data_IF_226955535013
#
_entry.id   IF_226955535013
#
_cell.length_a   1.000
_cell.length_b   1.000
_cell.length_c   1.000
_cell.angle_alpha   90.00
_cell.angle_beta   90.00
_cell.angle_gamma   90.00
#
_symmetry.space_group_name_H-M   'P 1'
#
loop_
_entity.id
_entity.type
_entity.pdbx_description
1 polymer ?
#
# COMPACT_ATOMS: atom_id res chain seq x y z
N UNK A 1 8.51 -14.55 13.13
CA UNK A 1 7.03 -15.15 13.37
C UNK A 1 6.14 -14.28 11.88
N UNK A 2 5.12 -14.81 12.05
CA UNK A 2 4.07 -14.44 10.75
C UNK A 2 4.40 -14.37 9.18
N UNK A 3 5.34 -15.59 9.26
CA UNK A 3 6.47 -15.75 7.84
C UNK A 3 6.14 -17.57 7.39
N UNK A 4 6.02 -17.37 6.72
CA UNK A 4 6.03 -19.14 5.89
C UNK A 4 7.15 -19.64 6.04
N UNK A 5 7.97 -20.19 6.85
CA UNK A 5 9.10 -21.41 6.98
C UNK A 5 9.09 -22.22 5.86
N UNK A 6 10.25 -22.38 4.62
CA UNK A 6 9.85 -22.58 3.16
C UNK A 6 11.34 -23.26 3.64
N UNK A 7 11.56 -24.82 3.37
CA UNK A 7 13.08 -25.54 2.86
C UNK A 7 13.23 -25.51 1.75
N UNK A 8 12.36 -25.54 0.95
CA UNK A 8 11.63 -25.50 -0.32
C UNK A 8 11.42 -24.01 -1.71
N UNK A 9 12.53 -23.47 -1.60
CA UNK A 9 12.36 -22.48 -2.44
C UNK A 9 13.73 -22.22 -3.82
N UNK A 10 13.38 -21.30 -4.64
CA UNK A 10 14.32 -21.25 -5.84
C UNK A 10 14.54 -19.67 -5.72
N UNK A 11 15.63 -18.89 -5.41
CA UNK A 11 16.17 -17.77 -5.25
C UNK A 11 16.03 -17.11 -6.35
N UNK A 12 15.21 -16.37 -6.48
CA UNK A 12 14.91 -15.68 -8.09
C UNK A 12 14.14 -14.13 -7.88
N UNK A 13 14.73 -13.67 -8.51
CA UNK A 13 14.42 -12.16 -8.37
C UNK A 13 13.04 -11.72 -10.10
N UNK A 14 11.93 -11.73 -9.31
CA UNK A 14 10.86 -11.47 -10.77
C UNK A 14 10.22 -9.57 -10.69
N UNK A 15 10.33 -9.01 -11.42
CA UNK A 15 9.37 -7.89 -11.67
C UNK A 15 7.90 -8.13 -11.90
N UNK A 16 7.50 -9.38 -12.54
CA UNK A 16 6.14 -9.44 -12.60
C UNK A 16 6.02 -9.74 -14.24
N UNK A 17 6.54 -9.39 -15.40
CA UNK A 17 6.52 -8.76 -16.71
C UNK A 17 8.07 -9.11 -16.97
N UNK A 18 8.00 -9.56 -18.21
CA UNK A 18 9.15 -10.19 -19.50
C UNK A 18 9.46 -8.73 -19.21
N UNK A 19 10.98 -8.50 -20.14
CA UNK A 19 11.73 -7.47 -20.54
C UNK A 19 10.99 -7.24 -21.76
N UNK A 20 11.19 -5.97 -22.03
CA UNK A 20 10.33 -4.69 -22.73
C UNK A 20 8.76 -4.63 -22.62
N UNK A 21 8.47 -4.81 -21.34
CA UNK A 21 6.64 -4.40 -21.25
C UNK A 21 7.08 -2.68 -21.30
N UNK A 22 5.95 -2.38 -21.59
CA UNK A 22 5.70 -0.82 -21.81
C UNK A 22 5.83 -0.40 -20.75
N UNK A 23 5.25 -0.57 -19.63
CA UNK A 23 5.14 0.11 -18.39
C UNK A 23 5.46 -0.51 -16.69
N UNK A 24 7.31 -0.80 -17.47
CA UNK A 24 7.95 -1.91 -16.04
C UNK A 24 7.98 -1.00 -15.13
N UNK A 25 8.05 0.67 -14.43
CA UNK A 25 8.14 1.15 -13.51
C UNK A 25 6.66 0.97 -12.46
N UNK A 26 6.89 0.85 -11.47
CA UNK A 26 5.44 0.25 -10.52
C UNK A 26 5.56 2.12 -10.14
N UNK A 27 4.21 2.61 -10.16
CA UNK A 27 3.82 3.27 -9.67
C UNK A 27 3.20 3.51 -8.38
N UNK A 28 1.77 2.81 -8.56
CA UNK A 28 1.40 2.37 -6.90
C UNK A 28 0.79 1.36 -6.67
N UNK A 29 0.98 0.79 -5.69
CA UNK A 29 -0.01 -0.30 -5.46
C UNK A 29 -0.76 -0.27 -4.89
N UNK A 30 -2.14 -1.25 -5.24
CA UNK A 30 -3.62 -0.79 -4.54
C UNK A 30 -3.99 -2.46 -3.96
N UNK A 31 -3.82 -2.13 -2.37
CA UNK A 31 -4.31 -3.27 -1.64
C UNK A 31 -5.74 -3.55 -1.44
N UNK A 32 -6.72 -3.92 -1.34
CA UNK A 32 -7.88 -4.23 -0.50
C UNK A 32 -8.15 -5.32 0.53
N UNK A 33 -8.63 -5.05 1.13
CA UNK A 33 -9.06 -6.11 2.27
C UNK A 33 -10.77 -6.27 1.94
N UNK A 34 -11.05 -7.11 1.40
CA UNK A 34 -12.16 -7.46 0.62
C UNK A 34 -13.34 -8.68 1.45
N UNK A 35 -12.30 -9.33 2.65
CA UNK A 35 -13.05 -10.28 3.71
C UNK A 35 -14.51 -10.16 4.32
N UNK A 36 -15.36 -10.44 3.97
CA UNK A 36 -17.03 -9.97 4.46
C UNK A 36 -16.89 -10.63 5.64
N UNK A 37 -16.09 -11.56 6.46
CA UNK A 37 -16.26 -11.86 7.69
C UNK A 37 -14.79 -11.13 8.69
N UNK A 38 -15.27 -10.63 9.60
CA UNK A 38 -14.20 -9.83 10.11
C UNK A 38 -12.89 -10.55 10.89
N UNK A 39 -12.78 -11.88 11.53
CA UNK A 39 -11.92 -12.37 11.81
C UNK A 39 -10.85 -12.61 10.37
N UNK A 40 -11.03 -12.82 8.86
CA UNK A 40 -10.52 -12.83 7.96
C UNK A 40 -9.72 -11.90 7.76
N UNK A 41 -9.93 -10.63 7.91
CA UNK A 41 -9.77 -9.30 7.52
C UNK A 41 -8.32 -9.14 8.13
N UNK A 42 -7.20 -8.54 7.86
CA UNK A 42 -6.06 -7.70 8.20
C UNK A 42 -6.67 -6.77 9.66
N UNK A 43 -5.59 -6.28 10.80
CA UNK A 43 -6.26 -5.89 11.20
C UNK A 43 -5.54 -4.61 10.35
N UNK A 44 -5.34 -3.31 11.17
CA UNK A 44 -5.08 -1.77 10.21
C UNK A 44 -3.27 -2.49 10.20
N UNK A 45 -2.66 -2.51 11.56
CA UNK A 45 -1.54 -2.40 11.53
C UNK A 45 -0.87 -3.35 10.74
N UNK A 46 -1.29 -4.76 10.49
CA UNK A 46 -1.15 -5.45 9.69
C UNK A 46 -1.45 -5.54 7.79
N UNK A 47 -2.12 -4.48 8.07
CA UNK A 47 -2.36 -4.32 6.43
C UNK A 47 -1.63 -3.44 5.93
N UNK A 48 -0.64 -2.41 7.24
CA UNK A 48 0.15 -1.55 6.75
C UNK A 48 1.87 -2.02 6.64
N UNK A 49 2.12 -2.83 7.18
CA UNK A 49 3.29 -4.06 7.53
C UNK A 49 2.95 -4.62 5.99
N UNK A 50 1.69 -5.30 5.67
CA UNK A 50 1.62 -5.63 4.59
C UNK A 50 2.05 -4.80 3.17
N UNK A 51 1.32 -3.73 2.80
CA UNK A 51 1.99 -2.26 2.08
C UNK A 51 3.37 -1.97 2.07
N UNK A 52 4.29 -1.97 3.13
CA UNK A 52 5.21 -1.92 3.22
C UNK A 52 6.18 -2.76 2.72
N UNK A 53 5.97 -3.96 3.19
CA UNK A 53 6.59 -5.02 2.45
C UNK A 53 6.67 -5.18 1.14
N UNK A 54 5.32 -4.90 0.45
CA UNK A 54 4.95 -4.90 -1.19
C UNK A 54 5.59 -3.90 -1.76
N UNK A 55 5.60 -2.65 -1.10
CA UNK A 55 6.14 -2.06 -1.87
C UNK A 55 7.43 -2.10 -1.98
N UNK A 56 8.49 -2.44 -0.81
CA UNK A 56 9.64 -2.57 -0.81
C UNK A 56 10.12 -3.91 -1.67
N UNK A 57 9.41 -4.79 -2.02
CA UNK A 57 9.56 -5.84 -2.79
C UNK A 57 9.47 -5.17 -4.38
N UNK A 58 8.77 -4.84 -4.45
CA UNK A 58 8.50 -3.79 -5.60
C UNK A 58 9.55 -3.20 -6.15
N UNK A 59 10.48 -2.08 -5.27
CA UNK A 59 11.28 -1.12 -5.22
C UNK A 59 12.58 -2.21 -5.75
N UNK A 60 12.63 -3.26 -4.47
CA UNK A 60 13.99 -3.60 -4.65
C UNK A 60 14.08 -5.09 -5.92
N UNK A 61 13.30 -5.91 -6.32
CA UNK A 61 13.14 -6.22 -7.78
C UNK A 61 13.69 -4.92 -9.04
N UNK A 62 12.84 -3.60 -8.73
CA UNK A 62 13.04 -2.58 -9.87
C UNK A 62 14.53 -2.17 -9.66
N UNK A 63 15.55 -2.18 -8.81
CA UNK A 63 16.48 -1.80 -8.22
C UNK A 63 17.65 -2.95 -8.75
N UNK A 64 17.58 -4.18 -8.52
CA UNK A 64 18.19 -5.21 -9.03
C UNK A 64 18.20 -5.17 -10.20
N UNK A 65 16.84 -5.15 -11.02
CA UNK A 65 16.87 -5.14 -13.12
C UNK A 65 17.66 -3.91 -12.99
N UNK A 66 17.57 -2.72 -12.66
CA UNK A 66 18.50 -1.35 -13.31
C UNK A 66 20.02 -1.57 -12.67
N UNK A 67 20.43 -1.70 -11.79
CA UNK A 67 21.85 -1.89 -10.79
C UNK A 67 22.12 -3.02 -10.59
N UNK A 68 21.62 -4.44 -10.99
CA UNK A 68 22.30 -5.59 -10.62
C UNK A 68 22.04 -5.68 -9.49
N UNK A 69 22.82 -7.01 -8.69
CA UNK A 69 22.47 -7.87 -7.75
C UNK A 69 23.37 -7.16 -6.44
N UNK A 70 24.15 -7.00 -7.10
CA UNK A 70 25.20 -5.97 -5.60
C UNK A 70 24.67 -5.03 -4.11
N UNK A 71 24.61 -5.95 -3.43
CA UNK A 71 24.32 -4.84 -2.15
C UNK A 71 25.20 -3.41 -1.73
N UNK A 72 24.33 -2.28 -2.29
CA UNK A 72 24.94 -0.99 -2.27
C UNK A 72 24.23 -0.01 -1.84
N UNK A 73 24.83 1.38 -1.45
CA UNK A 73 23.56 2.35 -1.66
C UNK A 73 23.68 2.83 -3.10
N UNK A 74 22.35 2.94 -2.90
CA UNK A 74 21.48 3.75 -4.70
C UNK A 74 21.78 4.56 -4.69
N UNK A 75 22.76 4.95 -6.11
CA UNK A 75 22.85 6.83 -6.81
C UNK A 75 21.61 7.13 -6.83
N UNK A 76 20.38 6.19 -7.00
CA UNK A 76 19.15 6.89 -7.49
C UNK A 76 18.29 6.25 -6.76
N UNK A 77 17.65 6.77 -6.13
CA UNK A 77 16.74 5.71 -4.84
C UNK A 77 15.33 5.48 -5.80
N UNK A 78 14.64 4.41 -5.17
CA UNK A 78 13.59 3.87 -6.46
C UNK A 78 12.40 4.23 -5.16
N UNK A 79 11.35 5.04 -6.02
CA UNK A 79 10.39 5.16 -4.94
C UNK A 79 8.88 4.38 -5.52
N UNK A 80 8.46 3.50 -4.26
CA UNK A 80 6.97 3.28 -5.18
C UNK A 80 6.06 3.33 -4.06
N UNK A 81 4.69 3.83 -4.13
CA UNK A 81 3.49 4.21 -3.72
C UNK A 81 2.88 2.83 -3.19
N UNK A 82 2.11 2.83 -2.06
CA UNK A 82 0.64 1.89 -2.11
C UNK A 82 -0.52 2.51 -1.07
N UNK A 83 -1.38 2.30 -1.32
CA UNK A 83 -2.59 2.61 -0.92
C UNK A 83 -3.16 1.48 -0.57
N UNK A 84 -4.05 1.29 0.84
CA UNK A 84 -4.55 -0.27 1.59
C UNK A 84 -6.06 0.14 1.91
N UNK A 85 -6.92 -0.34 1.58
CA UNK A 85 -8.38 -0.18 1.86
C UNK A 85 -9.09 -0.92 2.68
N UNK A 86 -9.89 -1.08 2.90
CA UNK A 86 -11.01 -1.93 3.27
C UNK A 86 -12.57 -1.66 2.70
N UNK A 87 -12.75 -0.99 2.00
CA UNK A 87 -13.74 0.01 1.29
C UNK A 87 -13.83 1.27 1.96
N UNK A 88 -13.96 1.30 3.08
CA UNK A 88 -14.22 2.10 4.65
C UNK A 88 -12.68 3.61 4.61
N UNK A 89 -12.00 2.41 5.17
CA UNK A 89 -10.33 3.01 5.71
C UNK A 89 -9.50 2.81 4.32
N UNK A 90 -8.67 3.92 4.35
CA UNK A 90 -7.24 4.33 3.43
C UNK A 90 -6.45 4.05 4.42
N UNK A 91 -5.39 3.65 3.80
CA UNK A 91 -3.92 3.73 4.29
C UNK A 91 -3.17 3.68 3.16
N UNK A 92 -2.32 5.39 3.80
CA UNK A 92 -1.47 5.87 2.06
C UNK A 92 0.33 5.60 2.63
N UNK A 93 0.68 4.69 1.43
CA UNK A 93 2.01 4.96 1.72
C UNK A 93 3.10 5.31 0.72
N UNK A 94 3.71 6.00 0.92
CA UNK A 94 4.67 5.93 0.39
C UNK A 94 6.41 5.49 0.71
N UNK A 95 7.01 4.63 -0.03
CA UNK A 95 8.55 3.84 -0.04
C UNK A 95 9.44 4.34 -0.72
N UNK A 96 10.35 4.86 -0.04
CA UNK A 96 11.77 5.03 -0.99
C UNK A 96 13.37 4.06 -0.42
N UNK A 97 13.30 3.63 -1.69
CA UNK A 97 14.36 2.53 -1.58
C UNK A 97 16.02 3.31 -1.09
N UNK A 98 16.78 3.68 -0.57
CA UNK A 98 17.83 4.47 -0.86
C UNK A 98 19.48 2.83 -0.62
N UNK A 99 18.98 2.00 -0.70
CA UNK A 99 19.79 0.87 -0.32
C UNK A 99 19.39 -0.37 -0.13
N UNK A 100 20.62 -1.42 -0.92
CA UNK A 100 20.09 -2.75 -1.39
C UNK A 100 21.10 -3.22 -0.52
N UNK A 101 21.83 -2.45 0.53
CA UNK A 101 22.99 -3.41 1.42
C UNK A 101 21.98 -3.39 2.84
N UNK A 102 21.53 -4.42 3.32
CA UNK A 102 20.52 -4.84 4.21
C UNK A 102 21.31 -5.73 5.12
N UNK A 103 22.29 -6.33 5.21
CA UNK A 103 22.79 -7.12 6.10
C UNK A 103 23.11 -6.70 7.36
N UNK A 104 23.59 -5.10 7.51
CA UNK A 104 23.53 -4.56 8.66
C UNK A 104 22.98 -3.88 9.18
N UNK A 105 22.68 -3.32 10.15
CA UNK A 105 21.54 -2.49 11.09
C UNK A 105 22.29 -0.96 10.72
N UNK A 106 23.66 -0.95 10.35
CA UNK A 106 24.29 0.56 10.42
C UNK A 106 24.21 1.29 9.20
N UNK A 107 24.75 2.29 8.74
CA UNK A 107 24.80 2.80 7.34
C UNK A 107 23.22 3.44 7.11
N UNK A 108 22.46 3.87 6.12
CA UNK A 108 21.92 4.31 5.29
C UNK A 108 21.19 3.27 5.41
N UNK A 109 19.56 3.84 5.23
CA UNK A 109 18.27 3.51 5.21
C UNK A 109 17.43 4.18 5.03
N UNK A 110 16.47 3.16 4.40
CA UNK A 110 14.96 3.08 3.37
C UNK A 110 14.16 4.10 4.31
N UNK A 111 13.43 4.95 3.91
CA UNK A 111 12.26 5.81 4.00
C UNK A 111 11.08 5.45 3.78
N UNK A 112 10.22 5.18 4.35
CA UNK A 112 8.61 5.19 4.39
C UNK A 112 7.34 6.70 4.99
N UNK A 113 6.62 7.10 4.14
CA UNK A 113 6.09 8.17 4.78
C UNK A 113 4.32 6.88 4.95
N UNK A 114 4.29 7.29 5.54
CA UNK A 114 2.93 7.07 6.33
C UNK A 114 1.99 7.88 6.57
N UNK A 115 0.25 7.44 5.85
CA UNK A 115 -1.14 8.62 7.04
C UNK A 115 -1.54 7.30 7.39
N UNK A 116 -1.99 6.86 8.24
CA UNK A 116 -2.90 6.07 8.68
C UNK A 116 -4.39 6.10 9.01
N UNK A 117 -5.14 5.53 9.08
CA UNK A 117 -6.20 5.24 9.40
C UNK A 117 -7.12 6.13 8.85
N UNK A 118 -6.93 6.44 7.87
CA UNK A 118 -8.20 7.84 6.76
C UNK A 118 -9.22 7.11 6.51
N UNK A 119 -10.34 7.60 7.46
CA UNK A 119 -11.75 7.49 6.88
C UNK A 119 -12.15 8.30 5.83
N UNK A 120 -12.53 7.72 4.66
CA UNK A 120 -13.09 7.76 3.54
C UNK A 120 -14.78 8.61 3.67
N UNK A 121 -15.58 7.72 4.91
CA UNK A 121 -16.85 8.01 5.46
C UNK A 121 -17.18 7.21 6.40
N UNK A 122 -18.17 7.69 7.68
CA UNK A 122 -18.10 7.29 8.93
C UNK A 122 -18.94 5.90 8.61
N UNK A 123 -20.34 6.21 8.02
CA UNK A 123 -21.18 4.95 7.64
C UNK A 123 -22.22 5.62 6.57
N UNK A 124 -22.57 4.01 6.29
CA UNK A 124 -23.46 4.36 4.82
C UNK A 124 -24.95 3.58 5.35
N UNK A 125 -25.71 4.17 5.12
CA UNK A 125 -27.31 3.53 5.75
C UNK A 125 -27.68 3.17 4.03
N UNK A 126 -27.36 1.82 3.89
CA UNK A 126 -28.31 1.49 2.67
C UNK A 126 -29.79 1.65 2.63
N UNK A 127 -30.24 1.65 4.01
CA UNK A 127 -31.79 1.82 3.82
C UNK A 127 -32.30 2.61 4.97
N UNK A 128 -33.32 3.72 4.21
CA UNK A 128 -33.31 5.05 5.69
C UNK A 128 -33.95 4.14 7.25
N UNK A 129 -33.53 4.90 8.28
CA UNK A 129 -33.87 4.38 9.21
C UNK A 129 -35.30 5.23 9.83
N UNK A 130 -36.00 4.79 9.84
CA UNK A 130 -37.58 5.40 10.56
C UNK A 130 -37.40 4.89 12.12
N UNK A 131 -37.69 5.79 13.02
CA UNK A 131 -38.45 5.94 14.00
C UNK A 131 -39.86 6.79 14.50
N UNK A 132 -40.61 6.06 15.01
CA UNK A 132 -42.06 6.82 15.32
C UNK A 132 -42.76 7.46 14.02
N UNK A 133 -42.44 6.81 12.94
CA UNK A 133 -42.87 7.15 11.05
C UNK A 133 -42.22 8.53 11.05
N UNK A 134 -41.05 8.42 11.50
CA UNK A 134 -40.19 9.57 10.93
C UNK A 134 -39.08 9.26 10.62
N UNK A 135 -38.17 9.54 9.52
CA UNK A 135 -37.02 8.97 9.27
C UNK A 135 -35.98 10.09 9.80
N UNK A 136 -35.45 9.13 10.00
CA UNK A 136 -34.31 9.79 11.44
C UNK A 136 -32.94 9.66 10.34
N UNK A 137 -32.29 8.61 9.95
CA UNK A 137 -31.25 8.78 9.03
C UNK A 137 -31.33 8.77 7.24
N UNK A 138 -31.41 9.28 6.63
CA UNK A 138 -31.66 9.01 4.62
C UNK A 138 -30.68 7.96 4.61
N UNK A 139 -31.32 7.34 3.11
CA UNK A 139 -30.28 6.84 2.41
C UNK A 139 -28.71 7.35 2.44
N UNK A 140 -27.41 7.18 2.44
CA UNK A 140 -26.54 7.50 2.04
C UNK A 140 -25.03 7.30 2.92
N UNK A 141 -23.89 8.15 2.40
CA UNK A 141 -22.61 8.14 3.61
C UNK A 141 -23.03 8.87 4.63
N UNK A 142 -22.66 8.51 5.57
CA UNK A 142 -22.70 9.75 6.98
C UNK A 142 -20.69 10.07 7.11
N UNK A 143 -20.83 11.09 7.55
CA UNK A 143 -19.10 11.80 7.90
C UNK A 143 -18.12 11.81 7.16
N UNK A 144 -18.40 12.13 5.80
CA UNK A 144 -17.42 11.98 4.41
C UNK A 144 -16.32 13.07 4.53
N UNK A 145 -15.29 12.27 4.40
CA UNK A 145 -14.07 13.26 5.17
C UNK A 145 -13.20 13.27 3.00
N UNK A 146 -13.83 14.35 2.49
CA UNK A 146 -12.71 15.12 1.50
C UNK A 146 -11.52 14.96 1.17
N UNK A 147 -10.81 15.39 2.39
CA UNK A 147 -9.17 15.25 2.58
C UNK A 147 -8.70 13.56 2.24
N UNK A 148 -9.51 12.44 2.71
CA UNK A 148 -8.87 11.40 2.45
C UNK A 148 -8.80 11.58 0.97
N UNK A 149 -9.60 11.64 0.33
CA UNK A 149 -10.01 11.92 -0.96
C UNK A 149 -8.70 12.46 -2.20
N UNK A 150 -8.39 13.85 -1.25
CA UNK A 150 -7.44 14.59 -1.97
C UNK A 150 -5.84 14.04 -1.99
N UNK A 151 -6.00 13.35 -0.74
CA UNK A 151 -4.51 12.54 -0.61
C UNK A 151 -4.43 11.31 -1.68
N UNK A 152 -6.05 10.75 -1.55
CA UNK A 152 -5.89 9.80 -3.04
C UNK A 152 -5.13 10.18 -4.46
N UNK A 153 -5.53 11.71 -4.43
CA UNK A 153 -5.43 12.52 -6.25
C UNK A 153 -4.14 12.45 -5.97
N UNK A 154 -3.56 13.47 -5.05
CA UNK A 154 -2.35 13.80 -4.92
C UNK A 154 -1.64 12.41 -4.73
N UNK A 155 -1.42 11.47 -4.95
CA UNK A 155 -0.55 10.02 -5.07
C UNK A 155 -0.59 9.77 -6.83
N UNK A 156 -2.06 9.64 -6.88
CA UNK A 156 -2.46 9.34 -8.09
C UNK A 156 -1.84 10.32 -9.24
N UNK A 157 -1.72 11.40 -9.14
CA UNK A 157 -1.21 12.63 -9.70
C UNK A 157 0.58 12.71 -9.28
N UNK A 158 1.18 12.16 -8.72
CA UNK A 158 2.79 12.36 -8.58
C UNK A 158 3.56 11.59 -9.84
N UNK A 159 4.18 12.89 -10.03
CA UNK A 159 4.80 12.40 -11.33
C UNK A 159 4.32 12.18 -12.58
N UNK A 160 3.03 12.91 -12.86
CA UNK A 160 2.45 13.60 -14.43
C UNK A 160 1.85 14.94 -14.13
N UNK A 161 2.09 15.61 -13.15
CA UNK A 161 1.84 16.92 -13.05
C UNK A 161 2.80 17.56 -12.24
#
# INVERSE_FOLDING_TARGET
MGLQESNLYDEKDDTGFQEGYPYPYPHTLYLMESANLRPHRFQPDQLRAKMILFAFGNALAQARLLYGNDAKVLEQPVVVQSVGTDGRVFQFLVLQLNTTDLASSEGIKNLVWVDSDQLLYQHFWCLPVIKKKVVVEPVGPTGFQPETFKKFLALYLHGAV
#
